data_IF_529160157617
#
_entry.id   IF_529160157617
#
_cell.length_a   1.000
_cell.length_b   1.000
_cell.length_c   1.000
_cell.angle_alpha   90.00
_cell.angle_beta   90.00
_cell.angle_gamma   90.00
#
_symmetry.space_group_name_H-M   'P 1'
#
loop_
_entity.id
_entity.type
_entity.pdbx_description
1 polymer ?
#
# COMPACT_ATOMS: atom_id res chain seq x y z
N UNK A 1 -25.33 -26.79 9.79
CA UNK A 1 -25.99 -27.32 8.89
C UNK A 1 -26.26 -26.18 7.79
N UNK A 2 -25.98 -24.96 7.95
CA UNK A 2 -26.52 -23.97 7.66
C UNK A 2 -25.11 -23.59 6.00
N UNK A 3 -23.85 -24.12 6.58
CA UNK A 3 -23.21 -23.74 5.76
C UNK A 3 -22.80 -25.20 4.88
N UNK A 4 -23.27 -26.38 5.49
CA UNK A 4 -22.86 -27.91 4.23
C UNK A 4 -23.31 -27.07 2.71
N UNK A 5 -22.05 -28.06 2.43
CA UNK A 5 -22.07 -28.26 0.49
C UNK A 5 -21.56 -26.74 0.17
N UNK A 6 -21.25 -26.04 1.22
CA UNK A 6 -20.69 -24.47 0.86
C UNK A 6 -19.70 -24.52 0.32
N UNK A 7 -19.22 -24.08 -0.68
CA UNK A 7 -17.70 -23.04 -0.66
C UNK A 7 -17.72 -21.62 -0.22
N UNK A 8 -16.68 -21.74 1.12
CA UNK A 8 -16.66 -20.46 1.23
C UNK A 8 -14.88 -19.59 1.17
N UNK A 9 -15.21 -18.30 0.71
CA UNK A 9 -13.70 -18.11 0.16
C UNK A 9 -13.32 -17.16 0.92
N UNK A 10 -12.27 -17.04 1.36
CA UNK A 10 -11.92 -16.00 2.53
C UNK A 10 -10.80 -15.26 1.69
N UNK A 11 -10.24 -13.83 1.60
CA UNK A 11 -9.59 -13.15 1.35
C UNK A 11 -8.38 -12.66 2.26
N UNK A 12 -7.79 -12.36 2.19
CA UNK A 12 -6.62 -11.69 3.09
C UNK A 12 -6.68 -12.63 4.74
N UNK A 13 -6.28 -14.04 4.51
CA UNK A 13 -6.50 -15.04 5.64
C UNK A 13 -5.42 -14.75 6.18
N UNK A 14 -4.39 -13.96 6.52
CA UNK A 14 -2.97 -13.62 7.27
C UNK A 14 -4.19 -13.19 8.62
N UNK A 15 -5.41 -12.45 8.43
CA UNK A 15 -6.16 -11.58 9.40
C UNK A 15 -6.77 -12.75 10.61
N UNK A 16 -6.88 -14.17 10.09
CA UNK A 16 -6.85 -15.28 10.98
C UNK A 16 -5.84 -15.71 12.29
N UNK A 17 -6.23 -15.98 13.15
CA UNK A 17 -4.92 -16.45 14.14
C UNK A 17 -5.68 -17.40 14.54
N UNK A 18 -5.31 -18.41 15.40
CA UNK A 18 -5.14 -19.61 16.52
C UNK A 18 -5.17 -19.03 17.25
N UNK A 19 -5.37 -17.90 18.06
CA UNK A 19 -5.41 -17.62 19.20
C UNK A 19 -6.47 -17.59 20.07
N UNK A 20 -7.30 -18.08 21.37
CA UNK A 20 -8.02 -17.73 21.84
C UNK A 20 -8.15 -16.31 21.64
N UNK A 21 -9.99 -16.19 21.40
CA UNK A 21 -10.52 -14.94 21.33
C UNK A 21 -10.46 -14.30 19.62
N UNK A 22 -9.57 -15.22 19.13
CA UNK A 22 -10.15 -14.36 17.73
C UNK A 22 -11.15 -14.98 16.88
N UNK A 23 -12.12 -14.14 16.75
CA UNK A 23 -13.57 -14.19 16.70
C UNK A 23 -13.31 -15.10 14.75
N UNK A 24 -12.51 -14.74 13.40
CA UNK A 24 -12.55 -15.07 12.62
C UNK A 24 -11.84 -16.78 12.59
N UNK A 25 -10.90 -16.76 13.65
CA UNK A 25 -10.34 -18.38 14.18
C UNK A 25 -11.28 -19.15 13.97
N UNK A 26 -12.27 -18.84 15.70
CA UNK A 26 -13.28 -19.12 16.08
C UNK A 26 -14.52 -19.67 15.21
N UNK A 27 -14.61 -19.23 13.99
CA UNK A 27 -15.73 -19.27 13.05
C UNK A 27 -15.18 -20.69 12.09
N UNK A 28 -13.90 -20.52 11.40
CA UNK A 28 -13.16 -21.47 11.10
C UNK A 28 -13.12 -22.86 11.58
N UNK A 29 -12.61 -22.94 12.79
CA UNK A 29 -12.54 -24.05 13.57
C UNK A 29 -14.35 -24.57 13.99
N UNK A 30 -15.10 -23.76 13.97
CA UNK A 30 -16.78 -24.30 13.82
C UNK A 30 -17.20 -24.17 12.37
N UNK A 31 -16.46 -23.85 11.16
CA UNK A 31 -17.07 -24.51 9.97
C UNK A 31 -16.09 -26.02 9.61
N UNK A 32 -14.91 -25.79 9.70
CA UNK A 32 -13.85 -27.31 9.74
C UNK A 32 -14.55 -28.71 10.91
N UNK A 33 -15.11 -27.85 11.76
CA UNK A 33 -15.16 -29.27 13.16
C UNK A 33 -17.01 -29.64 12.84
N UNK A 34 -17.93 -28.45 12.01
CA UNK A 34 -19.61 -28.59 11.80
C UNK A 34 -20.21 -28.75 10.62
N UNK A 35 -19.47 -28.33 9.88
CA UNK A 35 -19.66 -28.45 8.45
C UNK A 35 -19.23 -29.12 7.61
N UNK A 36 -19.71 -29.51 6.16
CA UNK A 36 -19.11 -29.92 5.08
C UNK A 36 -18.61 -28.77 4.32
N UNK A 37 -18.57 -27.75 4.98
CA UNK A 37 -17.94 -26.54 4.07
C UNK A 37 -16.97 -26.77 2.89
N UNK A 38 -16.30 -26.53 2.21
CA UNK A 38 -15.06 -26.39 1.67
C UNK A 38 -14.70 -24.95 1.34
N UNK A 39 -13.38 -24.95 1.82
CA UNK A 39 -12.43 -23.02 2.33
C UNK A 39 -11.46 -23.21 1.36
N UNK A 40 -11.37 -21.72 1.02
CA UNK A 40 -10.52 -21.67 -0.01
C UNK A 40 -9.90 -20.43 0.77
N UNK A 41 -8.57 -20.26 1.10
CA UNK A 41 -8.21 -19.37 1.76
C UNK A 41 -6.97 -18.47 0.96
N UNK A 42 -6.89 -17.84 0.89
CA UNK A 42 -5.93 -16.54 0.23
C UNK A 42 -5.62 -15.60 0.40
N UNK A 43 -4.10 -15.69 0.37
CA UNK A 43 -3.21 -14.38 1.13
C UNK A 43 -2.44 -13.95 0.01
N UNK A 44 -1.83 -12.75 0.39
CA UNK A 44 -0.61 -12.42 -0.79
C UNK A 44 0.65 -13.00 0.52
N UNK A 45 0.46 -13.17 1.55
CA UNK A 45 1.48 -13.73 2.28
C UNK A 45 1.00 -14.41 3.66
N UNK A 46 0.95 -15.81 3.96
CA UNK A 46 1.13 -16.67 4.79
C UNK A 46 2.00 -16.12 6.09
N UNK A 47 2.39 -15.38 6.45
CA UNK A 47 3.07 -14.88 7.50
C UNK A 47 2.42 -13.56 7.90
N UNK A 48 1.85 -13.55 9.47
CA UNK A 48 1.96 -12.56 10.17
C UNK A 48 2.63 -11.69 10.92
N UNK A 49 3.74 -12.14 10.82
CA UNK A 49 4.94 -10.99 11.48
C UNK A 49 5.13 -11.43 12.71
N UNK A 50 4.28 -12.13 13.67
CA UNK A 50 4.37 -12.82 14.69
C UNK A 50 4.65 -14.37 14.98
N UNK A 51 4.73 -14.59 16.42
CA UNK A 51 4.87 -16.02 16.40
C UNK A 51 3.36 -16.87 16.46
N UNK A 52 2.00 -16.09 16.48
CA UNK A 52 0.81 -16.73 16.76
C UNK A 52 0.88 -17.20 14.69
N UNK A 53 0.14 -18.54 15.02
CA UNK A 53 0.15 -19.56 14.16
C UNK A 53 -1.55 -18.78 13.43
N UNK A 54 -1.75 -18.90 12.31
CA UNK A 54 -2.93 -18.75 11.22
C UNK A 54 -3.80 -19.76 11.47
N UNK A 55 -3.40 -21.06 11.27
CA UNK A 55 -4.27 -21.83 11.92
C UNK A 55 -3.42 -23.07 12.98
N UNK A 56 -4.30 -24.04 13.36
CA UNK A 56 -3.53 -25.17 14.20
C UNK A 56 -3.08 -26.01 13.14
N UNK A 57 -1.72 -26.57 13.35
CA UNK A 57 -1.10 -27.71 12.99
C UNK A 57 -2.19 -28.13 12.50
N UNK A 58 -3.27 -28.99 13.54
CA UNK A 58 -3.96 -30.26 12.99
C UNK A 58 -5.32 -29.14 11.77
N UNK A 59 -5.61 -28.31 11.62
CA UNK A 59 -6.63 -27.81 10.93
C UNK A 59 -5.69 -27.64 9.75
N UNK A 60 -4.28 -26.73 9.72
CA UNK A 60 -3.19 -26.63 7.95
C UNK A 60 -3.57 -28.21 7.59
N UNK A 61 -3.46 -28.78 8.25
CA UNK A 61 -3.18 -30.25 7.87
C UNK A 61 -4.16 -30.77 6.73
N UNK A 62 -5.44 -29.97 6.82
CA UNK A 62 -6.53 -30.36 6.27
C UNK A 62 -6.72 -29.61 4.86
N UNK A 63 -5.90 -28.43 4.34
CA UNK A 63 -5.72 -27.66 3.52
C UNK A 63 -4.50 -28.36 2.36
N UNK A 64 -4.62 -28.21 1.01
CA UNK A 64 -3.89 -28.50 -0.12
C UNK A 64 -3.02 -27.28 -0.23
N UNK A 65 -1.85 -27.39 0.20
CA UNK A 65 -1.54 -25.40 -0.23
C UNK A 65 -1.11 -25.87 -1.84
N UNK A 66 -1.51 -24.34 -1.77
CA UNK A 66 -1.42 -23.78 -3.40
C UNK A 66 -0.83 -22.62 -3.85
N UNK A 67 0.80 -22.69 -3.89
CA UNK A 67 2.06 -21.41 -4.01
C UNK A 67 1.78 -20.45 -5.34
N UNK A 68 1.84 -19.87 -5.47
CA UNK A 68 2.26 -18.56 -6.30
C UNK A 68 2.79 -18.08 -6.02
N UNK A 69 4.70 -18.02 -6.83
CA UNK A 69 5.38 -17.06 -6.30
C UNK A 69 5.21 -15.84 -6.67
N UNK A 70 5.78 -14.78 -6.65
CA UNK A 70 5.96 -13.55 -6.89
C UNK A 70 7.38 -13.20 -8.17
N UNK A 71 8.11 -14.29 -7.77
CA UNK A 71 9.21 -14.36 -9.35
C UNK A 71 7.81 -15.02 -10.23
N UNK A 72 7.39 -16.30 -10.04
CA UNK A 72 6.28 -16.40 -11.48
C UNK A 72 5.03 -15.46 -11.85
N UNK A 73 4.70 -14.67 -10.51
CA UNK A 73 3.95 -13.53 -11.25
C UNK A 73 4.72 -12.80 -12.06
N UNK A 74 5.72 -12.05 -12.03
CA UNK A 74 6.59 -11.07 -12.62
C UNK A 74 6.80 -11.99 -14.25
N UNK A 75 7.36 -13.11 -14.22
CA UNK A 75 7.66 -13.89 -15.31
C UNK A 75 6.49 -13.99 -16.08
N UNK A 76 5.33 -14.12 -15.35
CA UNK A 76 3.94 -14.41 -16.49
C UNK A 76 3.80 -12.77 -16.73
N UNK A 77 3.83 -11.68 -17.03
CA UNK A 77 3.28 -10.39 -16.94
C UNK A 77 4.66 -10.29 -18.60
N UNK A 78 3.32 -9.44 -19.36
CA UNK A 78 3.57 -9.23 -20.53
C UNK A 78 4.50 -7.90 -20.59
N UNK A 79 3.98 -6.92 -20.08
CA UNK A 79 4.53 -5.82 -19.94
C UNK A 79 5.66 -5.38 -19.00
N UNK A 80 5.47 -5.50 -17.54
CA UNK A 80 6.20 -5.36 -16.94
C UNK A 80 7.98 -6.37 -16.67
N UNK A 81 8.81 -5.87 -16.62
CA UNK A 81 10.09 -6.65 -17.15
C UNK A 81 10.99 -6.34 -15.74
N UNK A 82 10.48 -5.66 -15.20
CA UNK A 82 11.77 -5.20 -13.84
C UNK A 82 11.02 -4.68 -12.82
N UNK A 83 11.60 -4.93 -11.44
CA UNK A 83 10.99 -4.70 -10.34
C UNK A 83 12.74 -4.03 -9.35
N UNK A 84 12.97 -2.56 -9.58
CA UNK A 84 13.80 -1.99 -8.48
C UNK A 84 13.48 -1.94 -7.00
N UNK A 85 14.07 -2.63 -6.04
CA UNK A 85 13.48 -2.31 -4.68
C UNK A 85 15.18 -1.16 -4.18
N UNK A 86 14.64 -0.52 -3.41
CA UNK A 86 15.81 0.45 -3.16
C UNK A 86 15.64 1.27 -1.89
N UNK A 87 16.49 1.63 -0.91
CA UNK A 87 16.95 2.32 -0.05
C UNK A 87 17.31 3.33 -0.19
N UNK A 88 16.74 4.55 0.82
CA UNK A 88 17.50 5.93 0.30
C UNK A 88 17.75 6.49 1.78
N UNK A 89 18.84 6.33 2.32
CA UNK A 89 19.52 7.26 3.57
C UNK A 89 19.57 8.87 3.72
N UNK A 90 19.26 9.20 4.16
CA UNK A 90 19.14 10.57 4.61
C UNK A 90 19.09 11.15 6.32
N UNK A 91 19.88 12.62 6.26
CA UNK A 91 19.95 12.97 7.06
C UNK A 91 19.03 14.39 7.37
N UNK A 92 18.38 15.07 8.27
CA UNK A 92 17.49 16.11 8.23
C UNK A 92 16.18 15.61 7.72
N UNK A 93 14.97 16.51 7.58
CA UNK A 93 13.92 15.92 7.04
C UNK A 93 13.96 15.62 5.55
N UNK A 94 12.95 14.10 6.12
CA UNK A 94 12.63 13.44 5.02
C UNK A 94 12.00 14.24 3.64
N UNK A 95 11.33 15.45 3.94
CA UNK A 95 10.72 16.21 2.98
C UNK A 95 11.81 16.23 1.82
N UNK A 96 13.01 16.62 2.31
CA UNK A 96 14.49 17.10 1.29
C UNK A 96 14.56 16.02 0.40
N UNK A 97 14.62 14.54 1.25
CA UNK A 97 14.96 13.37 0.38
C UNK A 97 13.93 12.83 -0.12
N UNK A 98 12.35 13.36 -0.63
CA UNK A 98 11.55 12.77 -1.48
C UNK A 98 11.81 14.11 -2.52
N UNK A 99 12.34 15.28 -2.40
CA UNK A 99 12.81 16.00 -3.41
C UNK A 99 13.75 15.47 -4.54
N UNK A 100 15.31 14.33 -3.69
CA UNK A 100 15.81 13.48 -4.19
C UNK A 100 15.65 12.49 -5.62
N UNK A 101 14.42 11.83 -4.96
CA UNK A 101 13.94 10.52 -5.08
C UNK A 101 12.65 10.85 -5.89
N UNK A 102 11.90 12.13 -5.93
CA UNK A 102 10.37 11.67 -6.81
C UNK A 102 10.75 12.43 -7.93
N UNK A 103 10.63 11.14 -8.45
CA UNK A 103 10.04 11.90 -10.61
C UNK A 103 9.07 12.10 -10.85
N UNK A 104 8.64 13.49 -11.17
CA UNK A 104 7.63 13.85 -11.42
C UNK A 104 7.20 13.45 -12.39
N UNK A 105 8.01 12.81 -13.50
CA UNK A 105 6.94 12.15 -14.91
C UNK A 105 6.98 10.95 -14.44
N UNK A 106 7.08 10.14 -13.46
CA UNK A 106 6.36 8.91 -13.14
C UNK A 106 4.92 8.92 -12.39
N UNK A 107 4.38 7.93 -12.70
CA UNK A 107 3.09 7.74 -11.70
C UNK A 107 3.21 7.17 -10.24
N UNK A 108 3.15 7.98 -9.72
CA UNK A 108 3.72 7.28 -7.87
C UNK A 108 3.16 7.32 -6.80
N UNK A 109 2.97 6.71 -6.48
CA UNK A 109 2.22 6.15 -4.83
C UNK A 109 3.49 7.00 -3.77
N UNK A 110 2.89 8.00 -3.02
CA UNK A 110 3.51 8.38 -1.29
C UNK A 110 3.41 7.74 -0.07
N UNK A 111 3.96 7.00 0.56
CA UNK A 111 3.02 6.90 1.68
C UNK A 111 3.83 7.06 2.54
N UNK A 112 3.31 8.52 3.20
CA UNK A 112 3.86 8.86 4.65
C UNK A 112 4.22 8.31 5.67
N UNK A 113 4.88 8.75 6.66
CA UNK A 113 4.83 7.86 7.58
C UNK A 113 3.58 7.98 8.71
N UNK A 114 3.57 7.01 9.66
CA UNK A 114 2.54 7.10 10.88
C UNK A 114 2.41 7.63 11.57
N UNK A 115 1.92 9.13 11.98
CA UNK A 115 1.51 10.44 12.81
C UNK A 115 2.60 9.68 14.17
N UNK A 116 2.33 8.60 14.37
CA UNK A 116 3.34 8.41 15.94
C UNK A 116 5.24 7.66 15.87
N UNK A 117 5.40 8.28 14.53
CA UNK A 117 6.40 7.60 14.08
C UNK A 117 7.30 8.24 14.01
N UNK A 118 8.64 8.53 14.19
CA UNK A 118 9.97 9.47 14.66
C UNK A 118 9.72 10.61 13.65
N UNK A 119 9.70 10.05 11.98
CA UNK A 119 9.91 10.62 11.37
C UNK A 119 8.54 11.81 11.14
N UNK A 120 7.86 11.21 11.50
CA UNK A 120 6.46 12.29 11.37
C UNK A 120 6.31 13.76 11.98
N UNK A 121 5.66 14.71 11.51
CA UNK A 121 5.27 15.91 12.37
C UNK A 121 4.05 15.68 13.54
N UNK A 122 4.07 14.75 13.00
CA UNK A 122 2.55 14.68 14.23
C UNK A 122 1.56 15.26 13.88
N UNK A 123 1.44 15.70 12.90
CA UNK A 123 0.04 16.50 11.81
C UNK A 123 -0.01 15.63 10.40
N UNK A 124 -1.05 15.12 10.22
CA UNK A 124 -1.17 14.82 9.11
C UNK A 124 -1.77 14.99 7.79
N UNK A 125 -2.09 16.59 8.38
CA UNK A 125 -2.48 17.70 6.66
C UNK A 125 -0.83 18.40 6.64
N UNK A 126 -0.20 18.62 7.89
CA UNK A 126 1.36 19.10 7.49
C UNK A 126 1.63 18.57 6.65
N UNK A 127 2.40 17.11 6.68
CA UNK A 127 3.06 16.35 6.07
C UNK A 127 2.28 16.39 4.54
N UNK A 128 0.59 16.22 4.66
CA UNK A 128 0.29 16.29 3.13
C UNK A 128 0.63 17.62 2.52
N UNK A 129 0.91 18.66 2.96
CA UNK A 129 0.57 20.19 2.83
C UNK A 129 2.39 20.00 2.43
N UNK A 130 3.54 19.83 2.97
CA UNK A 130 4.32 19.98 2.13
C UNK A 130 4.90 18.98 1.16
N UNK A 131 4.12 17.71 1.47
CA UNK A 131 4.73 16.74 -0.07
C UNK A 131 3.87 17.54 -0.93
N UNK A 132 2.75 18.29 -1.20
CA UNK A 132 2.10 19.45 -2.17
C UNK A 132 3.10 20.01 -2.49
N UNK A 133 3.66 20.59 -1.50
CA UNK A 133 4.58 22.07 -1.81
C UNK A 133 6.40 21.35 -2.50
N UNK A 134 6.56 20.17 -2.27
CA UNK A 134 7.72 19.22 -2.99
C UNK A 134 7.35 18.89 -4.63
N UNK A 135 5.95 18.89 -4.67
CA UNK A 135 5.70 18.23 -6.43
C UNK A 135 5.68 19.60 -6.79
N UNK A 136 4.71 20.71 -6.39
CA UNK A 136 4.49 22.15 -7.00
C UNK A 136 3.37 23.06 -6.14
N UNK A 137 2.96 24.00 -6.76
CA UNK A 137 2.05 24.96 -6.00
C UNK A 137 0.72 24.69 -6.47
N UNK A 138 -0.02 23.94 -5.63
CA UNK A 138 -1.71 23.99 -5.57
C UNK A 138 -2.26 24.89 -6.64
N UNK A 139 -2.93 24.52 -7.57
CA UNK A 139 -3.80 25.72 -8.29
C UNK A 139 -5.51 25.73 -8.25
N UNK A 140 -5.70 24.34 -7.71
CA UNK A 140 -7.44 24.37 -7.92
C UNK A 140 -7.36 22.71 -6.90
N UNK A 141 -8.41 22.45 -6.15
CA UNK A 141 -9.32 21.01 -6.02
C UNK A 141 -10.03 21.42 -6.78
N UNK A 142 -10.71 19.80 -7.26
CA UNK A 142 -11.91 19.67 -7.70
C UNK A 142 -13.17 19.68 -6.77
N UNK A 143 -14.35 20.37 -6.61
CA UNK A 143 -15.08 20.12 -5.18
C UNK A 143 -15.88 18.84 -5.71
N UNK A 144 -15.86 18.36 -6.92
CA UNK A 144 -16.70 16.60 -7.29
C UNK A 144 -15.75 15.65 -6.93
N UNK A 145 -14.75 15.32 -7.11
CA UNK A 145 -13.64 14.31 -6.84
C UNK A 145 -13.17 14.99 -5.87
N UNK A 146 -12.59 15.77 -5.17
CA UNK A 146 -11.75 16.18 -4.51
C UNK A 146 -10.03 15.75 -5.05
N UNK A 147 -10.17 15.99 -6.24
CA UNK A 147 -8.32 15.86 -6.91
C UNK A 147 -8.01 17.27 -7.08
N UNK A 148 -6.75 17.53 -6.56
CA UNK A 148 -5.43 18.50 -6.58
C UNK A 148 -5.35 18.88 -8.21
N UNK A 149 -5.29 19.86 -8.58
CA UNK A 149 -4.06 20.32 -9.59
C UNK A 149 -2.76 21.11 -8.96
N UNK A 150 -1.52 20.29 -9.17
CA UNK A 150 -0.23 20.56 -8.67
C UNK A 150 -0.23 21.35 -10.32
N UNK A 151 0.77 22.83 -9.84
CA UNK A 151 1.91 23.42 -10.76
C UNK A 151 3.40 22.80 -10.28
N UNK A 152 3.80 21.90 -11.22
CA UNK A 152 4.94 21.96 -11.03
C UNK A 152 6.21 23.32 -10.90
N UNK A 153 7.25 23.45 -10.71
CA UNK A 153 8.11 24.61 -11.01
C UNK A 153 8.92 24.48 -12.58
N UNK A 154 7.99 23.53 -13.15
CA UNK A 154 8.69 22.75 -15.22
C UNK A 154 7.31 23.97 -15.31
N UNK A 155 5.78 24.16 -14.58
CA UNK A 155 5.04 24.59 -15.10
C UNK A 155 3.85 23.54 -15.70
N UNK A 156 3.97 22.28 -15.74
CA UNK A 156 3.31 20.99 -15.71
C UNK A 156 2.27 20.83 -14.79
N UNK A 157 1.40 20.77 -15.05
CA UNK A 157 0.30 20.21 -14.31
C UNK A 157 -0.09 19.01 -14.35
N UNK A 158 -0.04 18.32 -12.85
CA UNK A 158 -0.63 16.94 -12.30
C UNK A 158 -1.41 16.90 -11.63
N UNK A 159 -2.05 15.97 -11.92
CA UNK A 159 -3.45 15.17 -10.81
C UNK A 159 -2.77 14.41 -9.51
N UNK A 160 -3.05 15.73 -8.45
CA UNK A 160 -2.66 14.67 -6.87
C UNK A 160 -4.01 14.13 -6.23
N UNK A 161 -3.66 12.94 -5.64
CA UNK A 161 -4.91 12.65 -5.00
C UNK A 161 -4.20 12.62 -3.26
N UNK A 162 -5.19 13.01 -2.51
CA UNK A 162 -5.19 12.91 -0.96
C UNK A 162 -6.14 11.81 -0.11
N UNK A 163 -5.31 10.59 0.11
CA UNK A 163 -5.84 9.66 0.86
C UNK A 163 -5.98 9.66 2.25
N UNK A 164 -5.03 10.72 2.79
CA UNK A 164 -4.25 11.03 4.17
C UNK A 164 -5.16 11.33 4.89
N UNK A 165 -6.11 12.79 4.54
CA UNK A 165 -6.88 13.65 5.03
C UNK A 165 -8.61 12.55 5.31
N UNK A 166 -9.18 12.45 6.52
CA UNK A 166 -10.04 12.02 6.81
C UNK A 166 -11.24 12.49 6.62
N UNK A 167 -11.57 13.73 5.61
CA UNK A 167 -12.67 14.43 5.69
C UNK A 167 -13.87 13.78 4.32
N UNK A 168 -14.99 14.14 4.58
CA UNK A 168 -16.34 13.57 4.12
C UNK A 168 -15.49 13.81 2.19
N UNK A 169 -14.73 14.57 1.88
CA UNK A 169 -14.07 13.98 0.59
C UNK A 169 -13.45 12.98 0.04
N UNK A 170 -12.93 12.26 0.66
CA UNK A 170 -12.34 11.29 0.59
C UNK A 170 -12.72 10.41 0.22
N UNK A 171 -14.47 9.90 0.40
CA UNK A 171 -15.07 9.15 -0.86
C UNK A 171 -14.81 9.36 -1.57
N UNK A 172 -15.02 10.44 -2.19
CA UNK A 172 -15.02 10.90 -3.90
C UNK A 172 -13.66 10.64 -4.38
N UNK A 173 -12.95 11.34 -3.76
CA UNK A 173 -11.44 10.59 -3.82
C UNK A 173 -11.48 9.41 -4.08
N UNK A 174 -11.52 8.22 -3.79
CA UNK A 174 -11.86 6.79 -3.50
C UNK A 174 -12.08 6.46 -4.63
N UNK A 175 -13.57 7.01 -5.15
CA UNK A 175 -14.81 6.97 -6.05
C UNK A 175 -14.27 6.65 -7.43
N UNK A 176 -13.40 8.16 -7.25
CA UNK A 176 -12.47 8.20 -8.54
C UNK A 176 -11.52 7.91 -9.22
N UNK A 177 -10.35 7.34 -7.39
CA UNK A 177 -9.37 6.39 -7.98
C UNK A 177 -10.07 5.05 -8.49
N UNK A 178 -11.53 4.51 -8.07
CA UNK A 178 -12.14 3.20 -8.70
C UNK A 178 -12.27 3.35 -10.17
N UNK A 179 -12.33 4.22 -10.86
CA UNK A 179 -13.41 4.76 -11.96
C UNK A 179 -12.44 5.13 -12.97
N UNK A 180 -10.76 5.66 -12.68
CA UNK A 180 -9.90 5.50 -14.11
C UNK A 180 -9.50 4.54 -14.36
N UNK A 181 -9.82 5.08 -15.79
CA UNK A 181 -9.74 4.34 -16.96
C UNK A 181 -8.35 4.76 -17.79
N UNK A 182 -7.63 5.79 -17.84
CA UNK A 182 -6.74 5.80 -18.75
C UNK A 182 -5.34 6.33 -17.74
N UNK A 183 -4.26 6.46 -18.17
CA UNK A 183 -3.05 6.62 -17.53
C UNK A 183 -3.05 8.05 -16.61
N UNK A 184 -3.14 8.81 -17.84
CA UNK A 184 -3.46 10.45 -17.49
C UNK A 184 -4.24 11.17 -16.70
N UNK A 185 -5.32 10.30 -16.22
CA UNK A 185 -6.00 10.62 -15.04
C UNK A 185 -6.14 10.93 -13.81
N UNK A 186 -4.30 10.18 -13.50
CA UNK A 186 -3.56 10.77 -12.32
C UNK A 186 -2.45 10.33 -12.20
N UNK A 187 -1.67 11.62 -11.19
CA UNK A 187 0.09 11.17 -11.31
C UNK A 187 0.73 10.99 -10.37
N UNK A 188 0.04 11.31 -9.31
CA UNK A 188 1.06 11.52 -7.54
C UNK A 188 -0.56 10.78 -6.90
N UNK A 189 -0.24 9.96 -5.85
CA UNK A 189 -1.52 9.45 -4.73
C UNK A 189 -0.24 9.45 -3.49
N UNK A 190 -1.49 10.69 -2.25
CA UNK A 190 -0.80 10.56 -1.08
C UNK A 190 -1.02 9.93 -0.17
N UNK A 191 -0.62 8.78 0.06
CA UNK A 191 -1.63 7.65 1.49
C UNK A 191 -0.77 7.77 2.76
N UNK A 192 -1.52 7.60 3.63
CA UNK A 192 -1.09 6.92 5.06
C UNK A 192 -0.74 5.59 5.29
N UNK A 193 0.26 4.81 5.98
CA UNK A 193 -0.19 3.30 6.14
C UNK A 193 -0.53 2.68 4.68
N UNK A 194 -0.95 1.49 5.26
CA UNK A 194 -1.45 0.83 3.93
C UNK A 194 -2.76 2.14 3.59
N UNK A 195 -2.45 2.57 2.46
CA UNK A 195 -3.46 3.35 1.23
C UNK A 195 -4.72 1.86 1.88
N UNK A 196 -5.70 2.03 2.27
CA UNK A 196 -7.41 1.32 2.61
C UNK A 196 -7.29 0.72 1.04
N UNK A 197 -7.70 -0.72 1.04
CA UNK A 197 -7.71 -1.79 0.08
C UNK A 197 -9.51 -0.43 -0.70
N UNK A 198 -9.35 -0.65 -1.65
CA UNK A 198 -10.44 -0.19 -2.67
C UNK A 198 -10.17 0.38 -3.93
N UNK A 199 -8.69 0.80 -4.54
CA UNK A 199 -8.46 1.04 -5.59
C UNK A 199 -7.72 0.08 -6.17
N UNK A 200 -7.69 0.20 -7.90
CA UNK A 200 -6.65 -0.68 -8.52
C UNK A 200 -6.21 0.39 -9.05
N UNK A 201 -5.13 0.62 -9.52
CA UNK A 201 -4.08 1.50 -9.92
C UNK A 201 -3.27 1.07 -10.70
N UNK A 202 -3.07 0.38 -12.16
CA UNK A 202 -2.00 -0.59 -12.70
C UNK A 202 -0.81 0.85 -13.10
N UNK A 203 -1.28 1.65 -13.35
CA UNK A 203 -0.26 2.55 -14.20
C UNK A 203 0.74 3.34 -12.68
N UNK A 204 0.93 2.99 -11.73
CA UNK A 204 1.53 2.91 -10.56
C UNK A 204 3.27 2.66 -10.83
N UNK A 205 3.95 3.26 -10.90
CA UNK A 205 5.77 3.04 -12.07
C UNK A 205 6.48 3.34 -10.56
N UNK A 206 6.33 4.22 -9.40
CA UNK A 206 6.72 4.35 -8.32
C UNK A 206 6.24 4.67 -7.25
N UNK A 207 7.27 3.58 -6.18
CA UNK A 207 6.01 3.49 -4.74
C UNK A 207 7.16 4.14 -3.99
N UNK A 208 6.82 4.92 -3.07
CA UNK A 208 8.01 5.77 -2.42
C UNK A 208 7.48 5.61 -1.14
N UNK A 209 8.24 5.11 0.34
CA UNK A 209 7.68 5.24 1.46
C UNK A 209 8.72 5.66 2.40
N UNK A 210 7.89 6.22 3.53
CA UNK A 210 8.83 6.94 4.68
C UNK A 210 8.61 6.15 6.06
N UNK A 211 10.17 5.96 6.45
CA UNK A 211 10.38 5.15 7.75
C UNK A 211 10.69 3.63 7.75
N UNK A 212 11.16 3.34 8.70
CA UNK A 212 11.27 1.99 9.62
C UNK A 212 9.66 1.33 9.32
N UNK A 213 9.18 -0.15 8.33
CA UNK A 213 8.84 -0.41 8.56
C UNK A 213 8.91 -2.36 8.96
N UNK A 214 8.06 -2.13 10.14
CA UNK A 214 8.55 -3.64 10.80
C UNK A 214 7.45 -5.30 10.36
N UNK A 215 6.28 -4.93 9.12
CA UNK A 215 5.69 -5.74 8.89
C UNK A 215 6.06 -5.81 7.19
N UNK A 216 6.63 -7.00 7.38
CA UNK A 216 6.92 -7.93 6.01
C UNK A 216 5.97 -8.19 4.95
N UNK A 217 4.35 -8.11 5.37
CA UNK A 217 3.25 -7.99 5.03
C UNK A 217 2.76 -6.88 4.02
N UNK A 218 2.88 -5.46 4.72
CA UNK A 218 3.27 -4.23 4.75
C UNK A 218 4.27 -4.25 3.49
N UNK A 219 5.51 -4.75 3.55
CA UNK A 219 6.11 -4.25 2.70
C UNK A 219 5.62 -4.84 1.47
N UNK A 220 5.25 -6.18 1.00
CA UNK A 220 4.88 -7.06 0.01
C UNK A 220 3.78 -6.47 -0.60
N UNK A 221 2.44 -5.53 0.58
CA UNK A 221 1.43 -4.89 -0.15
C UNK A 221 1.73 -4.18 -0.71
N UNK A 222 2.84 -2.96 -0.67
CA UNK A 222 2.95 -2.16 -0.80
C UNK A 222 3.93 -1.75 -2.21
N UNK A 223 4.31 -3.15 -2.12
CA UNK A 223 5.16 -3.26 -3.52
C UNK A 223 4.40 -3.76 -4.47
N UNK A 224 3.29 -4.70 -4.51
CA UNK A 224 2.50 -5.01 -5.12
C UNK A 224 1.86 -4.13 -6.08
N UNK A 225 1.48 -2.98 -5.07
CA UNK A 225 0.95 -1.94 -5.95
C UNK A 225 1.34 -1.47 -7.61
N UNK A 226 3.08 -1.11 -7.43
CA UNK A 226 3.41 -0.96 -7.71
C UNK A 226 3.53 -1.86 -8.99
N UNK A 227 3.60 -3.16 -8.80
CA UNK A 227 4.22 -4.35 -9.76
C UNK A 227 2.83 -4.66 -10.21
N UNK A 228 1.73 -4.08 -10.76
CA UNK A 228 0.60 -4.24 -11.51
C UNK A 228 1.21 -4.21 -12.95
N UNK A 229 0.70 -5.33 -13.83
CA UNK A 229 1.29 -5.58 -15.88
C UNK A 229 0.17 -4.59 -15.99
N UNK A 230 0.72 -3.58 -16.75
CA UNK A 230 -0.17 -2.79 -17.88
C UNK A 230 0.81 -2.07 -18.75
N UNK A 231 -0.19 -1.79 -19.99
CA UNK A 231 0.91 -1.11 -20.98
C UNK A 231 1.62 -0.30 -20.74
N UNK A 232 2.95 -0.07 -21.50
CA UNK A 232 3.69 0.95 -21.31
C UNK A 232 4.19 1.25 -20.52
N UNK A 233 4.18 0.53 -19.32
CA UNK A 233 4.86 0.09 -18.02
C UNK A 233 6.26 -0.85 -18.18
N UNK A 234 7.05 -1.02 -17.99
CA UNK A 234 8.01 -1.58 -18.70
C UNK A 234 9.29 -2.01 -16.72
N UNK A 235 9.00 -1.06 -16.06
CA UNK A 235 9.98 -1.43 -14.46
C UNK A 235 8.94 -0.48 -13.91
N UNK A 236 8.78 -0.44 -12.58
CA UNK A 236 8.50 -0.30 -11.18
C UNK A 236 9.30 -0.20 -10.31
N UNK A 237 9.79 0.69 -9.51
CA UNK A 237 10.58 1.00 -8.41
C UNK A 237 9.66 0.91 -7.23
N UNK A 238 10.42 0.87 -6.02
CA UNK A 238 9.84 0.72 -4.54
C UNK A 238 10.85 1.39 -3.98
N UNK A 239 10.86 2.86 -3.27
CA UNK A 239 12.12 3.16 -2.67
C UNK A 239 11.65 3.30 -1.07
N UNK A 240 12.38 3.15 -0.09
CA UNK A 240 12.04 3.49 1.29
C UNK A 240 13.01 4.26 1.29
N UNK A 241 12.99 5.57 1.99
CA UNK A 241 13.76 6.63 3.31
C UNK A 241 13.84 6.37 4.23
N UNK A 242 14.91 5.82 4.69
CA UNK A 242 15.17 5.47 5.91
C UNK A 242 16.38 6.69 6.77
N UNK A 243 16.39 7.11 7.96
CA UNK A 243 16.95 8.26 8.14
C UNK A 243 18.22 7.62 8.78
N UNK A 244 18.96 8.21 8.42
CA UNK A 244 20.45 7.65 9.41
C UNK A 244 20.64 6.75 10.36
N UNK A 245 21.17 5.94 10.30
CA UNK A 245 21.26 5.90 11.99
C UNK A 245 21.98 6.55 13.38
N UNK A 246 22.65 6.99 13.10
CA UNK A 246 23.32 8.38 13.68
C UNK A 246 22.88 9.72 13.58
N UNK A 247 21.79 9.94 12.90
CA UNK A 247 20.92 11.32 12.73
C UNK A 247 20.36 11.39 14.70
N UNK A 248 20.38 12.27 14.78
CA UNK A 248 20.16 12.74 16.20
C UNK A 248 18.45 13.22 16.36
N UNK A 249 18.30 12.75 17.07
CA UNK A 249 16.20 12.71 16.94
C UNK A 249 15.85 14.34 16.56
N UNK A 250 16.60 15.05 16.48
CA UNK A 250 16.32 16.33 16.19
C UNK A 250 16.46 16.68 15.05
N UNK A 251 17.22 16.25 14.14
CA UNK A 251 17.24 16.38 13.16
C UNK A 251 16.35 15.04 12.04
N UNK A 252 15.77 14.16 12.93
CA UNK A 252 14.58 13.43 12.34
C UNK A 252 13.14 14.11 12.33
N UNK A 253 12.96 14.89 13.59
CA UNK A 253 11.68 15.84 13.60
C UNK A 253 11.50 16.61 13.36
N UNK A 254 12.30 17.88 12.63
CA UNK A 254 12.39 19.03 11.85
C UNK A 254 12.13 18.72 10.81
#
# INVERSE_FOLDING_TARGET
KLFNKTLIAIDEFHHTSAEEGNILGGIIDDLMDRSTAHIVAMTGSYFRGDAVPILRPEDEAKFTQVTYTYYEQLNGYKYLKSLGIGYHFYQGRYFDAIKEVLDLNKKTIVHIPNVNAMESTGLKLDEVERIMDVIGKVVSQDPDTGIYTVRTKAGKLLKVADLVNDSPIRVNVLQYLRNIKEKDEMDIIIALGMAKEGFDWPWCEHVLTVGYRSSLTEIIQIIGRATRDCVGKTHAQFTNLIAQPDAEDEDVKT
#
